data_IF_408405826293
#
_entry.id   IF_408405826293
#
_cell.length_a   1.000
_cell.length_b   1.000
_cell.length_c   1.000
_cell.angle_alpha   90.00
_cell.angle_beta   90.00
_cell.angle_gamma   90.00
#
_symmetry.space_group_name_H-M   'P 1'
#
loop_
_entity.id
_entity.type
_entity.pdbx_description
1 polymer ?
#
# COMPACT_ATOMS: atom_id res chain seq x y z
N UNK A 1 7.34 9.31 11.32
CA UNK A 1 5.84 8.44 11.82
C UNK A 1 5.95 7.29 11.60
N UNK A 2 5.88 6.33 12.29
CA UNK A 2 6.19 5.16 12.36
C UNK A 2 4.93 4.69 11.11
N UNK A 3 5.20 3.90 10.31
CA UNK A 3 4.37 3.38 9.40
C UNK A 3 3.52 1.93 10.34
N UNK A 4 2.31 1.81 10.24
CA UNK A 4 1.58 0.97 11.24
C UNK A 4 1.65 -0.65 10.74
N UNK A 5 1.79 -0.57 9.12
CA UNK A 5 1.86 -1.87 8.25
C UNK A 5 3.02 -1.57 7.55
N UNK A 6 3.95 -2.02 7.20
CA UNK A 6 5.01 -2.75 6.13
C UNK A 6 4.96 -3.73 5.63
N UNK A 7 4.81 -4.24 4.01
CA UNK A 7 4.55 -5.38 3.45
C UNK A 7 5.53 -5.03 2.60
N UNK A 8 6.69 -6.02 2.25
CA UNK A 8 8.19 -5.88 1.21
C UNK A 8 8.08 -7.19 0.78
N UNK A 9 8.56 -7.36 -0.49
CA UNK A 9 8.97 -8.87 -1.00
C UNK A 9 10.60 -8.58 -1.53
N UNK A 10 11.74 -7.40 -1.21
CA UNK A 10 12.52 -7.20 -1.97
C UNK A 10 11.95 -6.03 -2.86
N UNK A 11 10.89 -6.80 -4.23
CA UNK A 11 10.73 -5.52 -5.53
C UNK A 11 9.95 -4.34 -5.18
N UNK A 12 8.77 -4.75 -4.10
CA UNK A 12 7.80 -4.13 -3.60
C UNK A 12 7.92 -3.54 -2.42
N UNK A 13 7.31 -2.59 -1.95
CA UNK A 13 7.69 -2.05 -0.36
C UNK A 13 5.89 -1.38 -0.56
N UNK A 14 5.11 -1.60 0.17
CA UNK A 14 3.94 -1.10 0.71
C UNK A 14 3.58 -0.55 2.31
N UNK A 15 3.60 0.85 2.37
CA UNK A 15 3.16 1.71 3.41
C UNK A 15 1.56 1.71 3.79
N UNK A 16 1.23 1.89 5.39
CA UNK A 16 -0.01 1.41 5.44
C UNK A 16 -0.26 2.41 6.79
N UNK A 17 -1.28 3.11 6.81
CA UNK A 17 -1.38 3.60 8.34
C UNK A 17 -2.76 2.94 8.84
N UNK A 18 -3.05 3.62 10.13
CA UNK A 18 -3.84 3.11 11.00
C UNK A 18 -4.87 2.88 10.69
N UNK A 19 -5.62 3.64 9.38
CA UNK A 19 -6.52 3.41 8.53
C UNK A 19 -6.73 2.45 7.65
N UNK A 20 -5.88 1.70 7.30
CA UNK A 20 -5.44 0.80 6.26
C UNK A 20 -5.39 1.42 5.08
N UNK A 21 -5.44 2.98 4.77
CA UNK A 21 -5.00 3.37 3.75
C UNK A 21 -3.51 3.45 3.62
N UNK A 22 -3.43 2.87 1.98
CA UNK A 22 -1.73 3.09 1.34
C UNK A 22 -1.37 4.49 1.34
N UNK A 23 -0.36 4.75 2.09
CA UNK A 23 0.35 5.92 2.01
C UNK A 23 1.84 5.83 1.29
N UNK A 24 2.26 4.91 0.76
CA UNK A 24 3.79 4.81 -0.17
C UNK A 24 3.69 3.61 -1.29
N UNK A 25 3.67 3.69 -2.06
CA UNK A 25 3.83 1.99 -2.75
C UNK A 25 5.04 2.14 -4.34
N UNK A 26 6.13 1.26 -3.38
CA UNK A 26 7.22 1.27 -4.44
C UNK A 26 7.37 -0.05 -4.95
N UNK A 27 7.87 0.39 -6.73
CA UNK A 27 8.13 -1.43 -7.62
C UNK A 27 9.01 -0.32 -8.75
N UNK A 28 9.84 -0.82 -9.31
CA UNK A 28 9.75 -2.38 -8.81
C UNK A 28 11.56 -2.51 -8.17
N UNK A 29 12.11 -1.41 -7.38
CA UNK A 29 13.03 -1.56 -6.60
C UNK A 29 12.54 -0.95 -5.39
N UNK A 30 12.66 -1.28 -3.87
CA UNK A 30 12.57 -0.22 -2.47
C UNK A 30 13.55 0.82 -2.52
N UNK A 31 12.72 2.39 -2.58
CA UNK A 31 13.71 3.63 -2.78
C UNK A 31 13.34 4.43 -4.31
N UNK A 32 12.78 3.61 -5.22
CA UNK A 32 12.45 4.23 -6.02
C UNK A 32 11.35 5.33 -6.15
N UNK A 33 10.85 5.56 -7.25
CA UNK A 33 9.47 6.82 -6.97
C UNK A 33 8.42 6.20 -6.51
N UNK A 34 7.54 7.68 -5.41
CA UNK A 34 6.36 6.93 -5.06
C UNK A 34 5.36 7.04 -5.65
N UNK A 35 5.00 5.61 -6.11
CA UNK A 35 4.03 5.97 -6.87
C UNK A 35 2.61 6.37 -7.01
N UNK A 36 2.17 6.70 -5.34
CA UNK A 36 1.24 7.10 -4.85
C UNK A 36 1.23 9.09 -5.13
N UNK A 37 2.43 9.65 -5.34
CA UNK A 37 2.78 10.83 -4.95
C UNK A 37 1.75 11.34 -3.92
N UNK A 38 1.60 11.13 -2.88
CA UNK A 38 0.69 11.51 -1.76
C UNK A 38 -0.62 11.40 -1.46
N UNK A 39 -1.49 10.92 -3.25
CA UNK A 39 -2.87 10.13 -3.06
C UNK A 39 -3.24 9.16 -2.23
N UNK A 40 -4.33 9.09 -1.49
CA UNK A 40 -4.73 7.98 -0.41
C UNK A 40 -5.33 6.78 -1.34
N UNK A 41 -5.00 5.60 -1.31
CA UNK A 41 -5.30 4.41 -1.49
C UNK A 41 -6.24 3.66 -0.74
N UNK A 42 -7.61 3.38 -0.84
CA UNK A 42 -8.17 2.55 0.02
C UNK A 42 -7.99 0.97 -0.30
N UNK A 43 -7.65 0.18 0.75
CA UNK A 43 -8.01 -1.51 0.50
C UNK A 43 -9.18 -1.80 0.09
N UNK A 44 -9.46 -2.69 -0.43
CA UNK A 44 -10.65 -3.58 -0.49
C UNK A 44 -10.60 -5.18 -0.70
N UNK A 45 -11.71 -6.29 0.22
CA UNK A 45 -11.43 -7.59 0.10
C UNK A 45 -12.43 -7.95 -1.00
N UNK A 46 -12.00 -8.61 -1.91
CA UNK A 46 -12.30 -9.51 -2.67
C UNK A 46 -12.84 -10.91 -1.91
N UNK A 47 -13.86 -11.86 -2.07
CA UNK A 47 -14.60 -12.98 -2.10
C UNK A 47 -15.37 -13.48 -2.89
N UNK A 48 -15.25 -14.83 -3.32
CA UNK A 48 -16.54 -15.25 -4.24
C UNK A 48 -17.08 -14.14 -5.03
N UNK A 49 -16.23 -13.60 -6.20
CA UNK A 49 -16.61 -12.53 -7.04
C UNK A 49 -17.15 -11.22 -6.22
N UNK A 50 -17.31 -11.29 -5.22
CA UNK A 50 -17.95 -9.91 -4.36
C UNK A 50 -16.85 -9.01 -3.45
N UNK A 51 -16.81 -8.04 -4.24
CA UNK A 51 -15.58 -6.98 -3.22
C UNK A 51 -16.85 -5.97 -2.67
N UNK A 52 -15.76 -6.14 -1.14
CA UNK A 52 -15.92 -4.97 -0.39
C UNK A 52 -15.21 -4.22 0.01
N UNK A 53 -15.13 -2.62 0.01
CA UNK A 53 -14.62 -1.55 -0.09
C UNK A 53 -14.84 -0.27 0.23
#
# INVERSE_FOLDING_TARGET
MARDLVIGNGNILINFDQHAIMRDFYYPYVGSENHLNGHKMRIGVMIDDNFIG
#
